data_IF_880902039642
#
_entry.id   IF_880902039642
#
_cell.length_a   1.000
_cell.length_b   1.000
_cell.length_c   1.000
_cell.angle_alpha   90.00
_cell.angle_beta   90.00
_cell.angle_gamma   90.00
#
_symmetry.space_group_name_H-M   'P 1'
#
loop_
_entity.id
_entity.type
_entity.pdbx_description
1 polymer ?
#
# COMPACT_ATOMS: atom_id res chain seq x y z
N UNK A 1 40.26 -10.51 33.92
CA UNK A 1 38.79 -10.54 34.16
C UNK A 1 38.29 -8.90 33.20
N UNK A 2 39.35 -7.73 34.02
CA UNK A 2 38.69 -6.27 33.62
C UNK A 2 38.25 -6.05 31.91
N UNK A 3 39.49 -7.12 31.37
CA UNK A 3 39.06 -6.73 29.72
C UNK A 3 37.52 -7.64 29.30
N UNK A 4 37.45 -8.46 29.71
CA UNK A 4 36.54 -9.47 29.71
C UNK A 4 35.50 -8.77 29.98
N UNK A 5 34.90 -8.16 31.12
CA UNK A 5 33.86 -7.59 31.51
C UNK A 5 33.15 -6.26 30.81
N UNK A 6 34.46 -5.22 30.08
CA UNK A 6 34.45 -4.22 29.61
C UNK A 6 33.64 -4.72 27.80
N UNK A 7 34.32 -6.40 27.17
CA UNK A 7 33.98 -6.68 26.14
C UNK A 7 32.18 -7.42 26.27
N UNK A 8 32.49 -7.70 27.16
CA UNK A 8 30.93 -8.24 27.64
C UNK A 8 29.85 -7.43 27.48
N UNK A 9 29.80 -6.16 27.92
CA UNK A 9 29.06 -4.69 28.38
C UNK A 9 29.06 -4.21 27.31
N UNK A 10 30.29 -3.94 26.36
CA UNK A 10 30.07 -3.55 25.37
C UNK A 10 29.25 -3.91 24.30
N UNK A 11 29.72 -5.93 24.15
CA UNK A 11 28.97 -5.89 23.13
C UNK A 11 27.35 -6.13 23.59
N UNK A 12 26.76 -6.29 24.58
CA UNK A 12 25.65 -6.23 25.04
C UNK A 12 24.97 -4.92 24.84
N UNK A 13 25.65 -3.46 25.44
CA UNK A 13 25.13 -1.96 24.80
C UNK A 13 25.02 -2.35 23.19
N UNK A 14 26.16 -2.80 22.65
CA UNK A 14 26.36 -2.73 20.62
C UNK A 14 24.71 -3.32 20.40
N UNK A 15 24.69 -4.72 20.91
CA UNK A 15 23.42 -5.43 20.31
C UNK A 15 21.85 -4.99 20.47
N UNK A 16 22.04 -4.05 21.91
CA UNK A 16 20.65 -3.86 22.00
C UNK A 16 20.23 -1.96 21.28
N UNK A 17 21.62 -1.33 21.04
CA UNK A 17 21.26 -0.39 20.67
C UNK A 17 20.93 -0.59 18.70
N UNK A 18 21.71 -1.43 18.36
CA UNK A 18 21.50 -2.06 17.22
C UNK A 18 19.39 -2.72 17.00
N UNK A 19 19.63 -3.23 18.07
CA UNK A 19 18.23 -3.49 17.98
C UNK A 19 17.22 -2.74 17.43
N UNK A 20 17.13 -1.34 18.50
CA UNK A 20 16.66 -0.21 18.96
C UNK A 20 16.68 0.28 17.34
N UNK A 21 17.80 0.81 16.87
CA UNK A 21 18.41 0.80 15.40
C UNK A 21 17.11 0.63 14.79
N UNK A 22 16.96 -0.23 14.18
CA UNK A 22 16.41 -1.52 13.33
C UNK A 22 15.19 -1.63 13.58
N UNK A 23 14.80 -1.21 14.68
CA UNK A 23 13.30 -1.38 14.99
C UNK A 23 12.90 0.01 14.07
N UNK A 24 13.05 1.35 14.72
CA UNK A 24 13.00 2.45 14.58
C UNK A 24 12.83 2.92 13.07
N UNK A 25 13.75 2.26 12.32
CA UNK A 25 14.19 2.09 11.22
C UNK A 25 13.15 1.40 9.97
N UNK A 26 12.55 0.39 10.70
CA UNK A 26 11.30 -0.57 10.29
C UNK A 26 10.15 0.52 10.66
N UNK A 27 10.10 1.17 11.64
CA UNK A 27 8.91 1.90 11.97
C UNK A 27 8.19 2.91 10.69
N UNK A 28 9.14 3.53 10.61
CA UNK A 28 9.48 4.78 10.10
C UNK A 28 9.32 4.39 8.43
N UNK A 29 10.36 3.37 7.92
CA UNK A 29 9.74 2.92 6.27
C UNK A 29 8.70 2.53 6.59
N UNK A 30 7.93 2.15 7.31
CA UNK A 30 6.29 1.24 6.89
C UNK A 30 5.32 2.32 7.67
N UNK A 31 5.55 3.30 8.05
CA UNK A 31 4.50 4.76 7.98
C UNK A 31 5.19 5.28 6.65
N UNK A 32 6.08 5.43 6.95
CA UNK A 32 6.51 6.60 5.16
C UNK A 32 6.26 6.11 3.88
N UNK A 33 6.18 4.43 4.08
CA UNK A 33 5.74 4.04 2.71
C UNK A 33 4.22 3.86 2.01
N UNK A 34 3.59 3.08 3.44
CA UNK A 34 1.88 2.51 2.99
C UNK A 34 1.22 3.03 4.35
N UNK A 35 1.32 3.00 5.10
CA UNK A 35 0.59 2.95 6.48
C UNK A 35 0.11 4.66 6.60
N UNK A 36 0.74 6.06 6.17
CA UNK A 36 0.62 7.08 7.04
C UNK A 36 0.76 7.17 8.95
N UNK A 37 0.70 8.16 9.52
CA UNK A 37 0.37 8.27 10.70
C UNK A 37 -0.70 8.19 11.29
N UNK A 38 -1.61 8.54 11.25
CA UNK A 38 -3.00 8.49 11.47
C UNK A 38 -3.95 7.59 10.31
N UNK A 39 -4.69 6.94 10.85
CA UNK A 39 -5.84 6.62 9.62
C UNK A 39 -7.10 6.42 10.30
N UNK A 40 -8.09 7.03 9.43
CA UNK A 40 -9.07 7.11 9.55
C UNK A 40 -10.24 6.46 9.30
N UNK A 41 -11.27 5.05 9.64
CA UNK A 41 -11.47 3.99 8.88
C UNK A 41 -13.33 4.32 9.84
N UNK A 42 -14.39 3.45 9.40
CA UNK A 42 -15.43 2.52 9.96
C UNK A 42 -14.97 2.02 11.36
N UNK A 43 -15.59 1.80 11.99
CA UNK A 43 -14.85 0.88 13.19
C UNK A 43 -14.70 -0.70 12.90
N UNK A 44 -16.15 -1.27 12.12
CA UNK A 44 -15.39 -2.40 11.94
C UNK A 44 -15.18 -2.96 10.43
N UNK A 45 -14.33 -1.53 9.69
CA UNK A 45 -13.65 -2.15 8.85
C UNK A 45 -12.19 -2.86 9.44
N UNK A 46 -11.46 -2.68 10.11
CA UNK A 46 -10.53 -3.49 10.36
C UNK A 46 -10.84 -4.53 10.71
N UNK A 47 -12.12 -5.47 10.75
CA UNK A 47 -12.14 -6.68 11.08
C UNK A 47 -12.34 -7.79 9.87
N UNK A 48 -13.01 -7.41 9.33
CA UNK A 48 -12.89 -8.22 7.59
C UNK A 48 -12.76 -7.44 6.51
N UNK A 49 -12.34 -5.96 6.56
CA UNK A 49 -11.84 -5.50 5.33
C UNK A 49 -13.48 -5.33 4.44
N UNK A 50 -14.64 -5.09 4.69
CA UNK A 50 -15.75 -5.77 3.95
C UNK A 50 -15.81 -4.24 3.43
N UNK A 51 -16.25 -4.48 2.08
CA UNK A 51 -16.76 -2.75 1.20
C UNK A 51 -17.77 -2.03 1.43
N UNK A 52 -18.66 -2.56 2.42
CA UNK A 52 -19.65 -2.52 2.97
C UNK A 52 -19.57 -1.44 4.05
N UNK A 53 -18.38 -1.46 4.70
CA UNK A 53 -18.08 -0.87 5.65
C UNK A 53 -17.39 0.89 5.26
N UNK A 54 -17.59 1.64 4.76
CA UNK A 54 -17.40 2.55 3.97
C UNK A 54 -17.40 4.12 5.24
N UNK A 55 -16.74 5.10 5.19
CA UNK A 55 -16.98 6.43 5.81
C UNK A 55 -18.04 7.44 5.22
N UNK A 56 -19.17 7.16 6.37
CA UNK A 56 -20.46 8.26 6.13
C UNK A 56 -19.86 9.85 5.55
N UNK A 57 -20.16 10.37 5.00
CA UNK A 57 -20.16 12.19 5.07
C UNK A 57 -18.95 12.36 4.73
N UNK A 58 -18.06 11.60 3.64
CA UNK A 58 -16.72 11.58 3.10
C UNK A 58 -16.53 13.48 3.12
N UNK A 59 -17.58 14.09 2.59
CA UNK A 59 -16.97 15.61 2.11
C UNK A 59 -17.29 16.62 3.15
N UNK A 60 -18.04 16.01 4.42
CA UNK A 60 -17.89 17.03 5.51
C UNK A 60 -16.47 17.06 6.17
N UNK A 61 -15.49 15.50 6.26
CA UNK A 61 -14.67 15.06 6.72
C UNK A 61 -13.60 15.60 5.91
N UNK A 62 -13.76 15.44 4.61
CA UNK A 62 -12.75 16.01 3.59
C UNK A 62 -13.17 17.75 3.81
N UNK A 63 -13.73 18.53 3.89
CA UNK A 63 -13.79 19.83 4.84
C UNK A 63 -12.90 20.30 5.92
N UNK A 64 -13.16 19.13 7.09
CA UNK A 64 -12.77 19.24 8.09
C UNK A 64 -10.98 19.34 8.17
N UNK A 65 -10.82 18.12 7.32
CA UNK A 65 -9.32 18.13 7.00
C UNK A 65 -8.42 18.80 6.43
N UNK A 66 -9.04 19.46 5.51
CA UNK A 66 -8.22 20.88 4.44
C UNK A 66 -8.64 22.31 5.95
N UNK A 67 -9.17 22.09 6.22
CA UNK A 67 -9.14 23.17 7.06
C UNK A 67 -8.40 22.99 8.50
N UNK A 68 -7.81 21.89 9.00
CA UNK A 68 -6.94 21.76 9.92
C UNK A 68 -5.77 22.33 9.80
N UNK A 69 -4.92 23.50 10.21
CA UNK A 69 -3.70 23.67 9.70
C UNK A 69 -2.36 22.29 10.51
N UNK A 70 -2.67 21.51 11.33
CA UNK A 70 -1.80 20.92 12.12
C UNK A 70 -1.93 18.69 10.68
N UNK A 71 -2.75 19.08 10.76
CA UNK A 71 -3.16 18.19 8.67
C UNK A 71 -1.80 18.95 7.70
N UNK A 72 -0.88 18.00 7.33
CA UNK A 72 0.07 18.72 6.40
C UNK A 72 -0.28 17.91 4.71
N UNK A 73 -1.04 16.73 4.81
CA UNK A 73 -1.54 16.28 4.05
C UNK A 73 -2.55 15.24 4.10
N UNK A 74 -3.52 14.67 3.37
CA UNK A 74 -4.16 13.22 3.26
C UNK A 74 -4.58 12.87 2.16
N UNK A 75 -4.37 11.72 2.37
CA UNK A 75 -5.48 11.07 1.04
C UNK A 75 -6.62 10.12 1.19
N UNK A 76 -7.65 10.01 0.90
CA UNK A 76 -8.88 9.17 0.44
C UNK A 76 -7.97 7.67 -0.21
N UNK A 77 -8.31 6.84 0.17
CA UNK A 77 -8.53 5.47 -0.29
C UNK A 77 -9.98 4.66 -0.33
N UNK A 78 -9.88 3.69 -1.25
CA UNK A 78 -10.75 3.14 -1.41
C UNK A 78 -9.86 1.16 -1.65
N UNK A 79 -10.25 0.48 -0.37
CA UNK A 79 -9.61 -0.77 -0.35
C UNK A 79 -10.98 -1.65 -0.75
N UNK A 80 -10.41 -2.76 -1.25
CA UNK A 80 -10.87 -3.75 -1.64
C UNK A 80 -10.19 -5.07 -1.61
N UNK A 81 -10.39 -6.89 -0.98
CA UNK A 81 -9.93 -7.47 -1.06
C UNK A 81 -10.49 -8.02 -2.17
N UNK A 82 -9.65 -8.80 -2.83
CA UNK A 82 -9.79 -9.52 -4.48
C UNK A 82 -9.05 -10.62 -4.62
N UNK A 83 -9.03 -11.22 -5.64
CA UNK A 83 -7.97 -12.04 -6.72
C UNK A 83 -7.47 -11.71 -7.84
N UNK A 84 -6.52 -11.76 -7.98
CA UNK A 84 -5.34 -11.19 -9.18
C UNK A 84 -5.00 -12.23 -10.18
N UNK A 85 -5.19 -12.96 -11.09
CA UNK A 85 -5.23 -13.51 -11.77
C UNK A 85 -4.72 -13.25 -13.22
N UNK A 86 -3.34 -14.41 -13.70
CA UNK A 86 -3.08 -14.61 -14.85
C UNK A 86 -2.57 -15.69 -15.35
N UNK A 87 -1.83 -15.82 -16.68
CA UNK A 87 -2.09 -16.89 -16.95
C UNK A 87 -0.81 -17.78 -16.45
N UNK A 88 -0.65 -17.46 -15.40
CA UNK A 88 0.77 -18.04 -14.78
C UNK A 88 0.72 -18.53 -13.13
N UNK A 89 -0.85 -18.06 -12.82
CA UNK A 89 -1.84 -18.22 -11.43
C UNK A 89 -2.60 -17.48 -10.84
N UNK A 90 -2.89 -17.58 -9.74
CA UNK A 90 -4.05 -16.28 -8.79
C UNK A 90 -3.35 -16.32 -7.34
N UNK A 91 -3.23 -15.17 -7.02
CA UNK A 91 -2.69 -14.74 -5.83
C UNK A 91 -3.88 -13.93 -5.04
N UNK A 92 -4.31 -13.87 -3.84
CA UNK A 92 -5.44 -12.72 -2.99
C UNK A 92 -4.25 -12.00 -2.88
N UNK A 93 -5.11 -10.47 -3.15
CA UNK A 93 -4.29 -9.48 -3.03
C UNK A 93 -5.22 -8.44 -2.47
N UNK A 94 -5.07 -7.29 -2.11
CA UNK A 94 -5.36 -6.38 -1.99
C UNK A 94 -5.61 -4.90 -3.05
N UNK A 95 -6.57 -4.52 -3.49
CA UNK A 95 -6.57 -3.45 -4.48
C UNK A 95 -7.33 -2.04 -3.38
N UNK A 96 -6.31 -1.38 -4.04
CA UNK A 96 -6.36 0.20 -3.39
C UNK A 96 -6.31 1.00 -4.11
N UNK A 97 -7.62 1.72 -4.38
CA UNK A 97 -7.80 2.73 -4.83
C UNK A 97 -7.00 4.31 -4.39
N UNK A 98 -6.52 5.19 -5.41
CA UNK A 98 -6.09 6.13 -4.64
C UNK A 98 -6.54 7.37 -5.88
N UNK A 99 -6.44 8.55 -5.49
CA UNK A 99 -5.93 9.95 -5.75
C UNK A 99 -4.36 9.90 -6.39
N UNK A 100 -4.07 9.94 -7.21
CA UNK A 100 -1.76 9.34 -7.45
C UNK A 100 -1.70 11.39 -7.12
N UNK A 101 -2.49 12.37 -7.20
CA UNK A 101 -1.73 13.61 -6.63
C UNK A 101 -1.71 13.81 -4.85
N UNK A 102 -2.55 13.59 -4.35
CA UNK A 102 -2.94 13.28 -3.20
C UNK A 102 -2.22 12.26 -2.37
N UNK A 103 -2.03 11.12 -2.58
CA UNK A 103 -1.25 10.10 -2.09
C UNK A 103 0.11 10.41 -2.27
N UNK A 104 0.62 10.92 -3.72
CA UNK A 104 2.28 11.30 -3.33
C UNK A 104 2.57 12.59 -2.37
N UNK A 105 1.57 13.01 -1.83
CA UNK A 105 1.83 14.19 -0.71
C UNK A 105 1.66 13.12 0.91
N UNK A 106 1.17 11.76 0.55
CA UNK A 106 1.40 11.22 2.04
C UNK A 106 1.97 10.35 2.18
N UNK A 107 2.44 9.29 0.89
CA UNK A 107 3.71 8.18 0.64
C UNK A 107 4.32 8.39 0.10
N UNK A 108 5.86 7.21 -0.20
CA UNK A 108 6.52 7.47 -0.86
C UNK A 108 6.23 6.27 -1.65
N UNK A 109 5.04 5.94 -1.68
CA UNK A 109 5.08 4.53 -2.87
C UNK A 109 5.48 5.51 -4.38
N UNK A 110 5.32 6.76 -4.77
CA UNK A 110 5.58 7.14 -6.04
C UNK A 110 7.01 7.36 -6.29
N UNK A 111 8.01 7.08 -4.98
CA UNK A 111 9.50 7.25 -5.57
C UNK A 111 10.04 6.06 -5.38
N UNK A 112 9.11 4.71 -4.52
CA UNK A 112 9.47 3.42 -4.55
C UNK A 112 8.90 2.30 -5.73
N UNK A 113 9.56 3.50 -6.95
CA UNK A 113 9.39 2.52 -8.43
C UNK A 113 9.92 1.85 -8.68
N UNK A 114 10.65 0.93 -8.69
CA UNK A 114 11.92 -0.14 -9.32
C UNK A 114 11.78 -0.21 -11.11
N UNK A 115 10.51 -0.60 -11.73
CA UNK A 115 10.43 -0.13 -12.86
C UNK A 115 8.89 0.47 -13.48
N UNK A 116 8.89 1.02 -14.26
CA UNK A 116 7.82 1.70 -15.06
C UNK A 116 7.98 2.81 -14.78
N UNK A 117 6.49 3.48 -14.62
CA UNK A 117 6.12 5.32 -14.35
C UNK A 117 4.55 5.17 -12.87
N UNK A 118 4.69 6.04 -12.18
CA UNK A 118 4.00 6.37 -11.35
C UNK A 118 2.58 7.07 -12.03
N UNK A 119 1.85 6.43 -12.04
CA UNK A 119 0.17 6.88 -13.15
C UNK A 119 0.10 7.95 -14.30
N UNK A 120 0.99 7.96 -15.14
CA UNK A 120 1.30 8.51 -16.41
C UNK A 120 0.03 8.28 -17.89
N UNK A 121 -0.39 7.13 -17.42
CA UNK A 121 -0.85 6.67 -18.96
C UNK A 121 -2.63 7.09 -18.24
N UNK A 122 -3.04 7.97 -19.56
CA UNK A 122 -4.16 8.13 -19.64
C UNK A 122 -5.60 7.30 -20.18
N UNK A 123 -4.62 6.49 -21.15
CA UNK A 123 -5.42 5.46 -21.62
C UNK A 123 -5.69 4.34 -21.74
N UNK A 124 -5.62 3.72 -20.64
CA UNK A 124 -5.61 2.47 -19.88
C UNK A 124 -6.11 2.69 -18.17
N UNK A 125 -6.79 1.46 -17.71
CA UNK A 125 -6.58 1.49 -16.17
C UNK A 125 -5.41 1.21 -15.80
N UNK A 126 -4.57 1.85 -15.65
CA UNK A 126 -3.19 1.28 -14.57
C UNK A 126 -3.25 0.95 -13.76
N UNK A 127 -2.16 0.17 -13.18
CA UNK A 127 -2.02 -0.23 -11.98
C UNK A 127 -0.50 -0.82 -11.67
N UNK A 128 -0.43 -0.79 -10.83
CA UNK A 128 0.51 -0.69 -10.10
C UNK A 128 0.91 -1.60 -8.89
N UNK A 129 1.46 -2.59 -8.66
CA UNK A 129 1.65 -3.84 -8.75
C UNK A 129 3.30 -3.73 -7.81
N UNK A 130 3.11 -4.94 -6.60
CA UNK A 130 4.32 -4.75 -5.84
C UNK A 130 5.53 -5.88 -6.44
N UNK A 131 6.66 -5.70 -6.10
CA UNK A 131 7.46 -6.45 -6.48
C UNK A 131 7.19 -7.90 -6.44
N UNK A 132 6.84 -8.13 -5.63
CA UNK A 132 7.06 -9.89 -4.75
C UNK A 132 5.42 -10.28 -5.53
N UNK A 133 4.48 -9.74 -6.20
CA UNK A 133 3.42 -9.93 -6.90
C UNK A 133 3.63 -10.36 -8.46
N UNK A 134 4.50 -9.14 -8.53
CA UNK A 134 4.88 -9.15 -9.97
C UNK A 134 5.92 -10.42 -10.14
N UNK A 135 6.70 -10.40 -8.92
CA UNK A 135 7.66 -12.16 -9.61
C UNK A 135 7.13 -13.11 -9.53
N UNK A 136 5.86 -13.50 -8.84
CA UNK A 136 5.09 -14.63 -8.24
C UNK A 136 4.24 -14.94 -9.67
N UNK A 137 3.59 -13.68 -10.27
CA UNK A 137 2.30 -13.77 -11.14
C UNK A 137 3.46 -13.92 -12.73
N UNK A 138 4.37 -13.68 -12.67
CA UNK A 138 5.42 -13.55 -13.46
C UNK A 138 4.41 -12.71 -14.58
N UNK A 139 4.86 -11.10 -13.90
CA UNK A 139 4.34 -9.71 -14.70
C UNK A 139 5.39 -8.85 -15.04
N UNK A 140 5.45 -8.36 -16.12
CA UNK A 140 6.47 -7.13 -16.55
C UNK A 140 5.46 -5.89 -16.73
N UNK A 141 5.91 -4.93 -16.99
CA UNK A 141 5.42 -3.49 -17.33
C UNK A 141 4.72 -3.64 -18.75
N UNK A 142 3.33 -3.22 -19.42
CA UNK A 142 2.73 -3.80 -20.53
C UNK A 142 1.70 -4.97 -19.73
N UNK A 143 2.06 -5.29 -19.29
CA UNK A 143 1.51 -7.04 -18.94
C UNK A 143 0.02 -6.91 -18.55
N UNK A 144 -0.89 -7.30 -18.88
CA UNK A 144 -2.37 -7.52 -18.12
C UNK A 144 -2.83 -8.78 -17.32
N UNK A 145 -3.38 -7.45 -15.66
CA UNK A 145 -3.45 -8.59 -15.13
C UNK A 145 -5.14 -8.28 -14.94
N UNK A 146 -6.01 -9.13 -14.48
CA UNK A 146 -7.13 -9.56 -13.80
C UNK A 146 -7.67 -9.45 -12.41
N UNK A 147 -8.50 -8.97 -11.98
CA UNK A 147 -8.84 -8.61 -10.66
C UNK A 147 -10.62 -9.02 -10.99
N UNK A 148 -10.78 -10.19 -9.89
CA UNK A 148 -11.89 -10.58 -9.64
C UNK A 148 -12.25 -10.10 -7.89
N UNK A 149 -13.53 -9.57 -7.55
CA UNK A 149 -13.58 -9.22 -6.30
C UNK A 149 -15.50 -9.08 -6.31
N UNK A 150 -15.86 -8.68 -5.16
CA UNK A 150 -17.06 -9.01 -4.97
C UNK A 150 -17.73 -7.14 -4.54
N UNK A 151 -18.60 -6.91 -5.25
CA UNK A 151 -18.76 -5.51 -4.95
C UNK A 151 -19.66 -5.45 -3.55
N UNK A 152 -20.36 -4.18 -3.77
CA UNK A 152 -21.57 -4.10 -2.35
C UNK A 152 -22.88 -4.60 -1.85
N UNK A 153 -23.19 -5.40 -3.51
CA UNK A 153 -24.52 -6.02 -3.62
C UNK A 153 -23.36 -7.30 -3.94
N UNK A 154 -23.17 -7.66 -3.78
CA UNK A 154 -22.48 -9.24 -3.81
C UNK A 154 -22.07 -9.64 -4.67
N UNK A 155 -22.38 -9.11 -5.67
CA UNK A 155 -22.11 -9.36 -7.11
C UNK A 155 -20.51 -9.59 -7.53
N UNK A 156 -20.19 -10.44 -8.57
CA UNK A 156 -18.64 -10.69 -8.71
C UNK A 156 -18.01 -9.91 -9.66
N UNK A 157 -17.38 -8.91 -9.28
CA UNK A 157 -16.88 -8.06 -10.86
C UNK A 157 -16.03 -8.44 -11.27
N UNK A 158 -15.71 -8.73 -12.52
CA UNK A 158 -14.13 -8.64 -12.79
C UNK A 158 -13.45 -7.51 -13.91
N UNK A 159 -12.28 -7.19 -13.19
CA UNK A 159 -11.74 -5.60 -14.09
C UNK A 159 -10.27 -6.63 -14.68
N UNK A 160 -10.44 -5.66 -15.99
CA UNK A 160 -8.69 -6.03 -16.53
C UNK A 160 -7.87 -4.60 -16.34
N UNK A 161 -6.60 -4.89 -16.01
CA UNK A 161 -5.91 -3.86 -15.62
C UNK A 161 -4.38 -3.81 -16.06
N UNK A 162 -3.96 -2.99 -16.65
CA UNK A 162 -2.56 -3.14 -17.49
C UNK A 162 -1.51 -2.76 -16.43
N UNK A 163 -0.64 -3.13 -16.04
CA UNK A 163 1.07 -2.85 -15.02
C UNK A 163 1.48 -1.63 -16.06
N UNK A 164 1.50 -0.58 -15.28
CA UNK A 164 2.05 0.75 -15.60
C UNK A 164 3.30 0.70 -14.76
N UNK A 165 2.92 0.21 -13.46
CA UNK A 165 4.41 0.29 -12.90
C UNK A 165 4.64 -0.48 -11.62
N UNK A 166 5.83 -0.70 -10.98
CA UNK A 166 6.96 -2.06 -10.47
C UNK A 166 6.70 -1.33 -9.09
N UNK A 167 6.06 -1.02 -8.20
CA UNK A 167 7.28 -0.79 -6.68
C UNK A 167 7.44 -1.72 -6.13
N UNK A 168 8.62 -1.08 -4.78
CA UNK A 168 9.46 -1.96 -3.84
C UNK A 168 9.35 -1.30 -2.59
N UNK A 169 8.69 -1.93 -1.50
CA UNK A 169 8.51 -1.31 -0.26
C UNK A 169 9.64 -2.33 0.76
N UNK A 170 9.62 -1.47 1.70
CA UNK A 170 10.56 -2.60 3.27
C UNK A 170 9.46 -3.61 3.39
N UNK A 171 8.46 -3.91 3.49
CA UNK A 171 7.18 -4.86 3.44
C UNK A 171 7.12 -5.30 2.30
N UNK A 172 8.15 -6.94 2.41
CA UNK A 172 7.94 -7.93 1.31
C UNK A 172 6.40 -8.37 1.70
N UNK A 173 5.75 -8.70 2.28
CA UNK A 173 4.10 -9.16 2.40
C UNK A 173 3.46 -7.78 1.91
N UNK A 174 3.69 -6.93 1.75
CA UNK A 174 2.92 -5.54 1.42
C UNK A 174 3.03 -5.64 0.31
N UNK A 175 4.29 -5.83 -0.28
CA UNK A 175 4.55 -5.70 -2.13
C UNK A 175 4.05 -7.30 -2.60
N UNK A 176 3.80 -8.40 -1.73
CA UNK A 176 3.35 -9.38 -2.66
C UNK A 176 1.42 -9.13 -2.57
N UNK A 177 0.93 -8.39 -1.70
CA UNK A 177 -0.31 -8.52 -1.82
C UNK A 177 -1.31 -7.29 -2.13
N UNK A 178 -0.56 -5.77 -2.43
CA UNK A 178 -0.92 -4.95 -3.04
C UNK A 178 -0.95 -4.63 -3.98
N UNK A 179 -1.89 -3.76 -4.60
CA UNK A 179 -2.11 -3.45 -6.34
C UNK A 179 -2.26 -1.86 -5.94
N UNK A 180 -2.23 -1.05 -6.33
CA UNK A 180 -2.59 0.47 -6.22
C UNK A 180 -3.76 0.68 -7.83
N UNK A 181 -4.08 1.53 -7.95
CA UNK A 181 -4.99 1.97 -9.33
C UNK A 181 -5.65 3.47 -8.87
N UNK A 182 -5.95 3.84 -10.04
CA UNK A 182 -6.63 5.02 -9.67
C UNK A 182 -8.34 4.86 -8.83
N UNK A 183 -8.75 5.56 -8.56
CA UNK A 183 -10.47 5.40 -7.63
C UNK A 183 -10.88 5.99 -8.41
N UNK A 184 -10.94 6.69 -9.51
CA UNK A 184 -11.88 6.80 -10.89
C UNK A 184 -12.39 5.66 -11.65
N UNK A 185 -10.92 4.94 -11.99
CA UNK A 185 -10.94 3.56 -12.89
C UNK A 185 -12.00 2.45 -11.72
N UNK A 186 -12.01 2.51 -10.24
CA UNK A 186 -12.87 1.65 -9.69
C UNK A 186 -14.43 1.59 -9.40
N UNK A 187 -14.40 2.83 -9.65
CA UNK A 187 -16.46 3.71 -9.85
C UNK A 187 -16.75 3.00 -11.36
#
# INVERSE_FOLDING_TARGET
MIISMILGLFSGLFAVSMMLGLNDQRMNSAVNSYLSHIQIHHPSFSENFDIKHTIQNLDSLDFSLKNDQSIKAFSSRTIISGMASTAHGSEGIRLIGIDPTSESKVTNVHTSMVKGTYFNSIKSKPALIGKKLAEKLQLDINKKIYLTFVDENGDQQRIKLKVEGIFKTASTLFDRTNIYMKREDLQ
#
